data_IF_820597491276
#
_entry.id   IF_820597491276
#
_cell.length_a   1.000
_cell.length_b   1.000
_cell.length_c   1.000
_cell.angle_alpha   90.00
_cell.angle_beta   90.00
_cell.angle_gamma   90.00
#
_symmetry.space_group_name_H-M   'P 1'
#
loop_
_entity.id
_entity.type
_entity.pdbx_description
1 polymer ?
#
# COMPACT_ATOMS: atom_id res chain seq x y z
N UNK A 1 28.43 11.99 19.91
CA UNK A 1 27.63 10.95 19.21
C UNK A 1 27.63 11.36 18.25
N UNK A 2 28.50 10.86 17.18
CA UNK A 2 28.66 11.65 15.96
C UNK A 2 27.59 11.15 14.94
N UNK A 3 27.20 12.43 14.82
CA UNK A 3 26.03 12.75 13.40
C UNK A 3 26.61 11.87 12.30
N UNK A 4 27.48 11.67 11.52
CA UNK A 4 27.80 10.23 10.65
C UNK A 4 27.46 9.24 10.82
N UNK A 5 27.04 8.56 12.40
CA UNK A 5 26.68 7.35 12.50
C UNK A 5 25.02 7.45 11.74
N UNK A 6 24.27 8.57 12.27
CA UNK A 6 23.10 8.48 11.91
C UNK A 6 22.62 9.11 10.28
N UNK A 7 23.52 9.50 9.76
CA UNK A 7 23.83 9.56 8.37
C UNK A 7 23.99 8.63 7.40
N UNK A 8 25.27 7.49 7.93
CA UNK A 8 25.01 6.38 7.76
C UNK A 8 24.02 5.63 7.47
N UNK A 9 23.24 5.02 8.69
CA UNK A 9 22.15 4.29 8.94
C UNK A 9 20.69 4.82 7.45
N UNK A 10 20.35 6.14 7.84
CA UNK A 10 19.39 6.94 7.02
C UNK A 10 19.91 6.52 5.64
N UNK A 11 21.50 6.73 5.55
CA UNK A 11 21.45 6.40 3.98
C UNK A 11 21.37 5.21 3.24
N UNK A 12 22.18 4.40 4.26
CA UNK A 12 21.43 2.60 3.92
C UNK A 12 20.18 2.69 3.99
N UNK A 13 19.34 2.74 4.61
CA UNK A 13 17.85 2.80 4.58
C UNK A 13 16.95 3.08 3.57
N UNK A 14 17.74 4.59 3.11
CA UNK A 14 16.51 5.10 2.11
C UNK A 14 17.48 4.45 0.51
N UNK A 15 18.51 3.93 0.58
CA UNK A 15 19.10 3.14 -0.21
C UNK A 15 18.29 1.56 -0.68
N UNK A 16 18.77 1.32 0.47
CA UNK A 16 17.92 -0.30 0.61
C UNK A 16 16.42 -0.16 -0.17
N UNK A 17 15.61 0.94 0.55
CA UNK A 17 14.46 1.28 0.41
C UNK A 17 13.96 1.64 -1.26
N UNK A 18 14.83 2.52 -1.72
CA UNK A 18 15.03 2.73 -3.03
C UNK A 18 15.19 1.22 -4.01
N UNK A 19 16.49 0.10 -3.68
CA UNK A 19 16.43 -1.15 -4.58
C UNK A 19 14.92 -1.49 -4.22
N UNK A 20 14.11 -1.65 -3.53
CA UNK A 20 13.21 -2.41 -3.06
C UNK A 20 12.23 -1.77 -4.18
N UNK A 21 12.11 -0.58 -4.57
CA UNK A 21 10.97 0.15 -5.17
C UNK A 21 11.26 -0.48 -6.69
N UNK A 22 12.30 -0.13 -7.00
CA UNK A 22 13.34 -0.56 -8.00
C UNK A 22 12.86 -1.92 -8.75
N UNK A 23 13.07 -2.82 -7.42
CA UNK A 23 12.52 -3.94 -7.42
C UNK A 23 11.06 -4.90 -8.05
N UNK A 24 10.08 -3.87 -7.24
CA UNK A 24 9.51 -4.12 -7.26
C UNK A 24 8.54 -3.90 -9.17
N UNK A 25 9.27 -2.73 -9.65
CA UNK A 25 8.87 -1.81 -10.44
C UNK A 25 9.27 -2.87 -12.11
N UNK A 26 10.26 -3.50 -11.58
CA UNK A 26 11.12 -4.63 -12.67
C UNK A 26 10.00 -5.92 -12.32
N UNK A 27 9.95 -6.05 -11.67
CA UNK A 27 8.32 -7.66 -11.59
C UNK A 27 7.54 -6.96 -12.23
N UNK A 28 6.75 -5.91 -12.72
CA UNK A 28 5.67 -5.40 -12.78
C UNK A 28 4.54 -5.47 -12.04
N UNK A 29 4.93 -5.46 -10.37
CA UNK A 29 3.89 -5.56 -9.21
C UNK A 29 3.21 -4.25 -9.11
N UNK A 30 4.28 -2.91 -9.43
CA UNK A 30 3.85 -1.79 -9.45
C UNK A 30 3.31 -0.59 -10.66
N UNK A 31 2.41 -0.36 -10.63
CA UNK A 31 1.88 0.57 -11.67
C UNK A 31 3.12 1.63 -11.76
N UNK A 32 3.49 1.93 -12.85
CA UNK A 32 4.19 3.33 -12.89
C UNK A 32 4.08 4.58 -12.29
N UNK A 33 3.00 5.13 -11.92
CA UNK A 33 2.44 5.92 -11.37
C UNK A 33 3.16 5.80 -9.81
N UNK A 34 2.94 4.50 -9.38
CA UNK A 34 3.14 4.32 -8.24
C UNK A 34 4.64 4.32 -7.58
N UNK A 35 5.30 3.98 -8.70
CA UNK A 35 6.50 3.41 -8.71
C UNK A 35 7.50 5.11 -8.63
N UNK A 36 6.87 6.10 -9.72
CA UNK A 36 7.13 7.09 -9.69
C UNK A 36 6.66 8.00 -8.09
N UNK A 37 5.71 7.83 -7.86
CA UNK A 37 5.20 8.20 -6.49
C UNK A 37 6.23 7.76 -5.36
N UNK A 38 6.34 6.18 -5.35
CA UNK A 38 7.74 6.17 -4.17
C UNK A 38 8.78 6.87 -4.15
N UNK A 39 9.40 6.65 -5.49
CA UNK A 39 10.63 7.07 -5.57
C UNK A 39 10.87 8.22 -5.70
N UNK A 40 9.91 8.94 -5.59
CA UNK A 40 9.95 10.64 -5.48
C UNK A 40 9.52 10.87 -3.33
N UNK A 41 8.73 10.09 -2.77
CA UNK A 41 8.83 9.71 -1.49
C UNK A 41 9.80 10.07 -0.80
N UNK A 42 10.64 9.08 -1.48
CA UNK A 42 12.35 8.79 -1.11
C UNK A 42 13.24 9.82 -1.23
N UNK A 43 12.97 10.72 -2.22
CA UNK A 43 13.82 11.59 -2.86
C UNK A 43 13.73 12.36 -1.60
N UNK A 44 12.46 12.86 -1.50
CA UNK A 44 12.07 13.60 -0.17
C UNK A 44 12.46 13.55 0.81
N UNK A 45 12.69 12.28 1.71
CA UNK A 45 13.08 11.59 2.41
C UNK A 45 14.88 11.91 2.86
N UNK A 46 15.53 11.74 1.49
CA UNK A 46 16.94 11.75 1.57
C UNK A 46 16.94 13.28 1.44
N UNK A 47 16.33 14.61 1.21
CA UNK A 47 16.59 16.43 1.09
C UNK A 47 15.91 16.60 2.22
N UNK A 48 15.68 15.88 3.36
CA UNK A 48 14.99 16.10 4.72
C UNK A 48 16.19 16.12 5.24
N UNK A 49 16.84 14.98 5.22
CA UNK A 49 17.94 14.23 5.96
C UNK A 49 19.18 15.80 5.90
N UNK A 50 18.89 15.57 3.92
CA UNK A 50 20.58 16.45 3.67
C UNK A 50 20.94 17.67 3.93
N UNK A 51 19.62 18.47 4.18
CA UNK A 51 19.37 19.77 4.08
C UNK A 51 18.84 19.95 5.51
N UNK A 52 19.35 19.98 6.44
CA UNK A 52 18.63 20.39 8.00
C UNK A 52 18.34 21.81 7.77
N UNK A 53 19.04 22.63 7.05
CA UNK A 53 18.57 23.94 7.03
C UNK A 53 17.13 24.43 6.39
N UNK A 54 16.64 23.59 4.92
CA UNK A 54 15.38 23.51 4.62
C UNK A 54 14.66 23.29 4.99
N UNK A 55 14.45 22.12 6.30
CA UNK A 55 13.50 21.91 7.28
C UNK A 55 13.26 23.20 8.31
N UNK A 56 14.27 23.91 8.48
CA UNK A 56 14.56 25.39 9.50
C UNK A 56 13.35 26.15 8.63
N UNK A 57 13.60 26.37 7.76
CA UNK A 57 12.72 27.44 6.94
C UNK A 57 11.34 26.96 6.57
N UNK A 58 11.02 25.77 6.41
CA UNK A 58 9.61 25.10 6.56
C UNK A 58 8.44 25.25 8.19
N UNK A 59 9.87 24.80 9.07
CA UNK A 59 9.58 24.89 10.18
C UNK A 59 9.19 26.79 11.08
N UNK A 60 9.48 27.71 10.45
CA UNK A 60 9.29 28.77 10.62
C UNK A 60 8.07 29.39 9.70
N UNK A 61 8.07 28.54 8.58
CA UNK A 61 6.48 29.62 7.94
C UNK A 61 5.15 28.43 8.87
N UNK A 62 5.20 27.32 9.02
CA UNK A 62 4.65 26.50 10.13
C UNK A 62 4.20 26.36 11.22
N UNK A 63 5.30 27.71 12.08
CA UNK A 63 5.15 28.15 13.28
C UNK A 63 5.84 26.92 14.11
N UNK A 64 5.99 25.82 13.95
CA UNK A 64 6.58 25.20 14.85
C UNK A 64 7.95 24.74 15.01
N UNK A 65 8.46 25.61 16.16
CA UNK A 65 10.29 25.28 16.58
C UNK A 65 11.01 24.16 16.44
N UNK A 66 10.41 23.31 15.91
CA UNK A 66 11.37 21.99 15.24
C UNK A 66 11.23 21.50 14.33
N UNK A 67 11.64 21.36 12.99
CA UNK A 67 11.04 21.30 11.40
C UNK A 67 11.36 19.41 11.79
N UNK A 68 11.51 18.93 12.43
CA UNK A 68 11.52 17.07 12.73
C UNK A 68 9.74 16.97 12.97
N UNK A 69 9.61 18.19 13.97
CA UNK A 69 7.97 17.60 14.66
C UNK A 69 6.79 17.56 13.47
N UNK A 70 7.40 18.39 12.19
CA UNK A 70 6.65 18.54 11.09
C UNK A 70 6.17 17.33 10.46
N UNK A 71 7.26 17.10 9.83
CA UNK A 71 8.08 15.17 9.34
C UNK A 71 7.09 14.41 10.27
N UNK A 72 6.90 14.08 11.89
CA UNK A 72 6.35 13.35 11.96
C UNK A 72 5.16 13.27 12.48
N UNK A 73 4.60 14.80 12.25
CA UNK A 73 3.18 15.04 11.97
C UNK A 73 2.46 14.44 10.85
N UNK A 74 3.09 15.08 10.00
CA UNK A 74 3.01 14.24 8.23
C UNK A 74 2.83 12.75 8.06
N UNK A 75 3.84 12.49 8.98
CA UNK A 75 3.98 10.56 8.74
C UNK A 75 3.39 10.11 9.42
N UNK A 76 3.00 10.41 10.60
CA UNK A 76 1.58 9.59 11.35
C UNK A 76 0.51 9.65 10.54
N UNK A 77 0.07 11.35 10.62
CA UNK A 77 -0.96 11.17 9.80
C UNK A 77 -0.89 10.03 7.77
N UNK A 78 -0.24 10.33 7.21
CA UNK A 78 0.35 9.80 6.41
C UNK A 78 0.15 8.24 6.47
N UNK A 79 0.79 7.74 7.29
CA UNK A 79 0.53 6.19 7.49
C UNK A 79 -0.87 5.83 8.33
N UNK A 80 -1.41 6.31 9.24
CA UNK A 80 -2.75 5.98 9.67
C UNK A 80 -3.91 6.35 7.95
N UNK A 81 -3.50 6.98 7.15
CA UNK A 81 -4.40 7.22 6.00
C UNK A 81 -4.22 6.26 5.06
N UNK A 82 -2.60 5.38 5.09
CA UNK A 82 -2.23 4.55 4.17
C UNK A 82 -2.75 2.93 5.15
N UNK A 83 -2.72 3.43 6.05
CA UNK A 83 -3.73 1.86 6.90
C UNK A 83 -4.45 1.69 6.61
N UNK A 84 -5.66 2.51 6.58
CA UNK A 84 -7.19 2.83 6.59
C UNK A 84 -7.05 2.46 4.93
N UNK A 85 -6.26 2.97 4.07
CA UNK A 85 -6.82 2.55 2.69
C UNK A 85 -6.56 1.01 2.29
N UNK A 86 -5.67 1.05 3.24
CA UNK A 86 -5.26 -0.66 2.85
C UNK A 86 -6.26 -1.81 3.40
N UNK A 87 -6.88 -1.36 4.46
CA UNK A 87 -8.15 -1.85 5.16
C UNK A 87 -9.07 -2.09 4.13
N UNK A 88 -9.37 -0.89 3.82
CA UNK A 88 -10.17 -0.93 2.90
C UNK A 88 -10.31 -1.21 1.22
N UNK A 89 -9.30 -1.54 1.26
CA UNK A 89 -8.62 -3.08 -0.16
C UNK A 89 -9.07 -3.93 -0.03
N UNK A 90 -8.23 -4.59 1.70
CA UNK A 90 -8.35 -5.83 1.87
C UNK A 90 -9.93 -6.25 2.14
N UNK A 91 -10.93 -5.49 2.53
CA UNK A 91 -12.26 -5.45 3.18
C UNK A 91 -13.14 -6.17 1.69
N UNK A 92 -12.40 -5.40 0.51
CA UNK A 92 -12.77 -5.35 -0.91
C UNK A 92 -12.58 -6.78 -1.45
N UNK A 93 -11.25 -7.30 -1.27
CA UNK A 93 -11.08 -8.62 -1.63
C UNK A 93 -11.52 -9.65 -1.11
N UNK A 94 -11.84 -9.31 0.49
CA UNK A 94 -12.22 -10.54 1.07
C UNK A 94 -14.07 -10.84 0.69
N UNK A 95 -14.56 -9.66 0.38
CA UNK A 95 -16.02 -9.56 -0.35
C UNK A 95 -15.70 -10.34 -1.83
N UNK A 96 -14.72 -9.94 -2.51
CA UNK A 96 -14.58 -10.50 -3.98
C UNK A 96 -14.29 -11.94 -3.83
N UNK A 97 -13.38 -12.45 -3.10
CA UNK A 97 -13.10 -13.72 -2.78
C UNK A 97 -14.41 -14.71 -2.20
N UNK A 98 -15.19 -14.23 -1.45
CA UNK A 98 -16.75 -14.60 -1.05
C UNK A 98 -17.42 -14.69 -2.10
N UNK A 99 -17.68 -13.73 -2.85
CA UNK A 99 -18.26 -13.85 -3.89
C UNK A 99 -18.34 -15.21 -4.97
N UNK A 100 -16.72 -15.01 -5.35
CA UNK A 100 -16.28 -16.03 -6.17
C UNK A 100 -16.44 -17.19 -5.78
N UNK A 101 -16.39 -17.57 -4.63
CA UNK A 101 -16.50 -18.95 -4.27
C UNK A 101 -18.19 -19.23 -4.18
N UNK A 102 -18.74 -18.47 -3.64
CA UNK A 102 -20.58 -18.49 -3.81
C UNK A 102 -20.74 -19.03 -5.33
N UNK A 103 -19.98 -17.94 -5.96
CA UNK A 103 -20.23 -18.34 -7.95
C UNK A 103 -20.62 -19.68 -7.98
N UNK A 104 -18.83 -19.82 -7.83
CA UNK A 104 -18.17 -21.65 -7.77
C UNK A 104 -19.11 -22.64 -7.74
N UNK A 105 -19.52 -22.63 -6.89
CA UNK A 105 -20.69 -23.83 -5.59
C UNK A 105 -21.47 -23.87 -6.02
N UNK A 106 -22.11 -22.57 -6.54
CA UNK A 106 -23.52 -22.49 -6.94
C UNK A 106 -23.84 -23.12 -8.42
N UNK A 107 -22.43 -22.69 -9.33
CA UNK A 107 -22.14 -23.59 -10.95
C UNK A 107 -22.36 -24.88 -10.78
N UNK A 108 -21.30 -25.18 -9.53
CA UNK A 108 -21.01 -27.03 -9.36
C UNK A 108 -22.40 -27.45 -9.34
N UNK A 109 -23.53 -27.18 -8.09
CA UNK A 109 -24.94 -27.61 -8.03
C UNK A 109 -25.56 -27.52 -8.97
N UNK A 110 -25.63 -26.52 -9.80
CA UNK A 110 -26.14 -26.65 -11.29
C UNK A 110 -25.84 -27.90 -12.42
N UNK A 111 -24.43 -28.26 -12.38
CA UNK A 111 -23.96 -29.43 -13.57
C UNK A 111 -24.04 -30.85 -12.66
N UNK A 112 -24.37 -30.70 -11.20
CA UNK A 112 -24.56 -32.33 -10.95
C UNK A 112 -26.10 -32.15 -10.70
N UNK A 113 -27.22 -31.51 -10.95
CA UNK A 113 -28.57 -32.14 -10.83
C UNK A 113 -28.94 -33.41 -11.87
N UNK A 114 -28.96 -34.09 -11.47
CA UNK A 114 -29.40 -34.85 -12.92
C UNK A 114 -30.39 -34.54 -13.39
N UNK A 115 -30.61 -34.46 -15.00
CA UNK A 115 -32.08 -34.25 -15.48
C UNK A 115 -33.72 -34.47 -14.75
N UNK A 116 -33.72 -33.89 -13.91
CA UNK A 116 -35.14 -35.08 -13.25
C UNK A 116 -35.99 -34.79 -14.54
N UNK A 117 -36.05 -36.36 -15.27
CA UNK A 117 -37.02 -36.65 -16.28
C UNK A 117 -38.65 -37.10 -15.74
N UNK A 118 -39.48 -35.95 -15.88
CA UNK A 118 -40.28 -36.02 -15.79
C UNK A 118 -41.03 -37.36 -15.44
N UNK A 119 -41.15 -37.99 -14.22
CA UNK A 119 -41.64 -39.43 -13.97
C UNK A 119 -43.27 -39.34 -14.98
N UNK A 120 -42.97 -40.35 -15.88
CA UNK A 120 -44.16 -40.37 -16.25
C UNK A 120 -45.54 -41.13 -15.65
N UNK A 121 -45.94 -40.74 -14.93
CA UNK A 121 -47.09 -40.75 -13.30
C UNK A 121 -47.86 -40.00 -13.54
N UNK A 122 -48.50 -39.96 -14.46
CA UNK A 122 -50.36 -39.18 -14.92
C UNK A 122 -50.95 -39.57 -15.73
N UNK A 123 -50.98 -40.77 -15.99
CA UNK A 123 -52.22 -41.64 -16.91
C UNK A 123 -52.29 -42.90 -16.44
N UNK A 124 -53.09 -42.73 -15.32
CA UNK A 124 -54.33 -43.60 -15.12
C UNK A 124 -55.54 -43.25 -15.34
#
# INVERSE_FOLDING_TARGET
>A
MNFLLIQLLIVLFVSFAAVGVVRRFLRGELRRAAAAGWLALWAAVAAAVLAPKTTELLARLLGVGRGVDVVLYLSVVGLFYLQFRTMLRLEKMDRAITAAVRAAALGDLAREQPEIKPSAHSRE
#
